data_IF_767651666310
#
_entry.id   IF_767651666310
#
_cell.length_a   1.000
_cell.length_b   1.000
_cell.length_c   1.000
_cell.angle_alpha   90.00
_cell.angle_beta   90.00
_cell.angle_gamma   90.00
#
_symmetry.space_group_name_H-M   'P 1'
#
loop_
_entity.id
_entity.type
_entity.pdbx_description
1 polymer ?
#
# COMPACT_ATOMS: atom_id res chain seq x y z
N UNK A 1 -2.99 -12.08 30.89
CA UNK A 1 -3.10 -11.13 29.46
C UNK A 1 -4.00 -12.29 29.00
N UNK A 2 -5.11 -11.67 28.26
CA UNK A 2 -5.63 -11.79 27.06
C UNK A 2 -5.21 -11.61 25.65
N UNK A 3 -4.68 -12.58 25.10
CA UNK A 3 -4.14 -12.37 23.71
C UNK A 3 -5.40 -12.27 23.14
N UNK A 4 -5.94 -11.83 22.48
CA UNK A 4 -7.47 -11.66 21.78
C UNK A 4 -6.31 -11.36 20.19
N UNK A 5 -6.02 -13.32 20.04
CA UNK A 5 -5.96 -13.86 18.46
C UNK A 5 -7.13 -13.63 17.70
N UNK A 6 -6.90 -12.87 17.14
CA UNK A 6 -8.25 -12.78 15.59
C UNK A 6 -7.87 -14.01 14.85
N UNK A 7 -9.13 -14.49 14.62
CA UNK A 7 -9.64 -15.79 14.47
C UNK A 7 -8.71 -16.22 13.00
N UNK A 8 -7.87 -16.90 12.52
CA UNK A 8 -7.42 -16.93 11.06
C UNK A 8 -8.14 -17.35 9.62
N UNK A 9 -8.41 -16.30 9.51
CA UNK A 9 -9.62 -16.58 8.62
C UNK A 9 -8.93 -17.11 7.56
N UNK A 10 -9.15 -18.24 7.15
CA UNK A 10 -8.82 -19.03 5.74
C UNK A 10 -9.73 -18.27 4.42
N UNK A 11 -8.85 -17.47 4.01
CA UNK A 11 -9.05 -16.66 2.71
C UNK A 11 -8.35 -17.16 1.70
N UNK A 12 -8.45 -16.58 0.11
CA UNK A 12 -7.56 -17.02 -0.87
C UNK A 12 -6.86 -16.09 -0.75
N UNK A 13 -5.45 -16.51 -1.63
CA UNK A 13 -4.39 -15.78 -1.69
C UNK A 13 -4.12 -15.97 -3.32
N UNK A 14 -3.09 -14.93 -4.19
CA UNK A 14 -3.14 -15.05 -5.60
C UNK A 14 -1.36 -14.81 -5.38
N UNK A 15 -0.95 -15.76 -5.04
CA UNK A 15 0.76 -15.61 -4.35
C UNK A 15 1.51 -15.78 -6.14
N UNK A 16 0.79 -15.95 -7.53
CA UNK A 16 1.15 -15.55 -8.69
C UNK A 16 0.96 -14.35 -9.44
N UNK A 17 0.50 -13.86 -8.54
CA UNK A 17 0.21 -11.79 -9.34
C UNK A 17 1.21 -11.34 -8.60
N UNK A 18 1.80 -10.29 -9.30
CA UNK A 18 2.49 -9.14 -8.90
C UNK A 18 1.73 -7.76 -8.81
N UNK A 19 1.83 -7.10 -7.77
CA UNK A 19 1.48 -5.69 -7.86
C UNK A 19 1.95 -4.91 -8.87
N UNK A 20 0.59 -4.43 -9.97
CA UNK A 20 0.35 -3.49 -10.77
C UNK A 20 1.24 -2.41 -10.10
N UNK A 21 2.12 -1.31 -10.90
CA UNK A 21 2.90 -0.07 -10.40
C UNK A 21 1.61 1.11 -10.52
N UNK A 22 0.74 0.71 -10.07
CA UNK A 22 -0.33 1.96 -9.24
C UNK A 22 -1.00 1.19 -8.38
N UNK A 23 -1.29 2.45 -7.56
CA UNK A 23 -2.25 2.68 -6.44
C UNK A 23 -2.83 3.53 -6.53
N UNK A 24 -4.09 3.97 -5.62
CA UNK A 24 -4.94 4.69 -4.89
C UNK A 24 -5.07 4.83 -3.57
N UNK A 25 -4.92 5.92 -3.16
CA UNK A 25 -5.66 6.08 -1.54
C UNK A 25 -6.87 7.06 -1.68
N UNK A 26 -7.92 6.62 -0.95
CA UNK A 26 -8.87 7.22 -0.63
C UNK A 26 -9.63 7.26 1.08
N UNK A 27 -8.95 8.10 1.68
CA UNK A 27 -9.00 7.89 3.43
C UNK A 27 -8.41 6.98 3.75
N UNK A 28 -8.53 6.03 4.17
CA UNK A 28 -7.85 4.96 4.94
C UNK A 28 -7.65 3.78 3.98
N UNK A 29 -8.54 3.90 2.83
CA UNK A 29 -8.43 2.34 1.72
C UNK A 29 -7.79 2.45 0.65
N UNK A 30 -6.94 1.92 0.69
CA UNK A 30 -5.80 1.62 -0.70
C UNK A 30 -6.03 0.59 -1.57
N UNK A 31 -6.14 1.12 -2.98
CA UNK A 31 -6.92 0.11 -4.23
C UNK A 31 -5.69 0.09 -4.88
N UNK A 32 -5.73 -0.93 -5.10
CA UNK A 32 -4.69 -1.77 -5.88
C UNK A 32 -4.64 -2.52 -7.11
N UNK A 33 -3.40 -3.19 -7.89
CA UNK A 33 -3.83 -4.59 -8.73
C UNK A 33 -3.28 -5.05 -8.89
N UNK A 34 -3.56 -6.19 -8.73
CA UNK A 34 -2.30 -7.86 -8.85
C UNK A 34 -2.62 -8.00 -10.45
N UNK A 35 -1.18 -8.37 -11.10
CA UNK A 35 -1.67 -8.71 -12.75
C UNK A 35 -0.40 -9.65 -12.76
N UNK A 36 -0.53 -10.52 -13.53
CA UNK A 36 0.63 -11.27 -14.37
C UNK A 36 1.47 -10.06 -15.32
N UNK A 37 2.59 -10.43 -15.18
CA UNK A 37 3.64 -9.66 -15.75
C UNK A 37 3.77 -9.96 -16.95
N UNK A 38 3.30 -8.96 -18.29
CA UNK A 38 3.81 -9.81 -19.70
C UNK A 38 2.95 -9.23 -20.62
N UNK A 39 3.24 -9.49 -22.21
CA UNK A 39 2.51 -8.61 -23.19
C UNK A 39 1.84 -9.62 -23.66
N UNK A 40 0.41 -9.26 -23.27
CA UNK A 40 -0.57 -10.46 -24.39
C UNK A 40 -2.36 -10.00 -23.51
N UNK A 41 -2.42 -10.12 -22.60
CA UNK A 41 -3.93 -9.62 -21.87
C UNK A 41 -3.32 -9.75 -20.14
N UNK A 42 -3.92 -8.76 -19.42
CA UNK A 42 -3.63 -8.79 -18.40
C UNK A 42 -4.86 -9.16 -17.48
N UNK A 43 -4.25 -10.87 -16.90
CA UNK A 43 -5.08 -11.52 -15.74
C UNK A 43 -5.18 -10.69 -14.51
N UNK A 44 -5.59 -10.42 -14.41
CA UNK A 44 -5.78 -9.27 -12.89
C UNK A 44 -7.02 -9.79 -12.01
N UNK A 45 -6.25 -9.07 -10.52
CA UNK A 45 -7.54 -8.76 -9.55
C UNK A 45 -7.25 -7.22 -8.80
N UNK A 46 -8.32 -6.87 -9.04
CA UNK A 46 -8.20 -5.71 -8.53
C UNK A 46 -8.89 -5.52 -6.94
N UNK A 47 -8.42 -4.97 -5.81
CA UNK A 47 -8.62 -5.01 -5.00
C UNK A 47 -8.67 -3.41 -4.09
N UNK A 48 -9.64 -3.26 -3.02
CA UNK A 48 -9.36 -2.59 -2.01
C UNK A 48 -8.87 -3.16 -0.92
N UNK A 49 -7.94 -2.42 -0.03
CA UNK A 49 -7.87 -3.01 0.77
C UNK A 49 -7.71 -1.69 2.74
N UNK A 50 -8.23 -1.76 3.89
CA UNK A 50 -8.19 -0.75 4.96
C UNK A 50 -7.02 -1.19 5.34
N UNK A 51 -6.15 0.00 5.46
CA UNK A 51 -4.67 0.44 5.68
C UNK A 51 -4.89 1.29 7.42
N UNK A 52 -3.82 1.22 8.12
CA UNK A 52 -4.08 1.82 9.30
C UNK A 52 -3.36 3.16 8.86
N UNK A 53 -3.40 4.34 9.74
CA UNK A 53 -2.64 5.68 9.94
C UNK A 53 -1.36 5.57 10.27
N UNK A 54 0.10 5.31 9.80
CA UNK A 54 1.17 5.29 10.86
C UNK A 54 2.09 6.72 10.74
N UNK A 55 3.01 7.32 11.94
CA UNK A 55 4.25 7.90 11.60
C UNK A 55 4.54 7.62 11.50
N UNK A 56 6.13 8.41 11.17
CA UNK A 56 7.66 8.47 10.68
C UNK A 56 7.78 9.49 10.30
N UNK A 57 9.11 9.31 10.41
CA UNK A 57 10.06 10.66 10.37
C UNK A 57 11.26 10.26 8.87
N UNK A 58 11.58 11.00 8.37
CA UNK A 58 12.80 11.55 7.25
C UNK A 58 13.23 12.57 7.28
N UNK A 59 14.75 12.86 7.55
CA UNK A 59 16.06 13.68 7.39
C UNK A 59 15.30 14.32 5.53
N UNK A 60 15.78 15.85 6.06
CA UNK A 60 14.72 16.69 4.82
C UNK A 60 15.74 17.69 4.98
N UNK A 61 16.68 17.83 4.46
CA UNK A 61 17.44 18.98 3.76
C UNK A 61 16.77 20.28 2.70
N UNK A 62 16.74 21.47 3.33
CA UNK A 62 16.50 22.53 2.19
C UNK A 62 17.36 23.28 1.20
N UNK A 63 18.91 22.90 1.12
CA UNK A 63 20.17 23.62 1.27
C UNK A 63 21.11 22.53 1.38
N UNK A 64 22.30 23.25 0.45
CA UNK A 64 23.67 22.09 0.26
C UNK A 64 24.44 22.20 1.42
N UNK A 65 23.72 22.78 2.62
CA UNK A 65 24.54 22.75 3.86
C UNK A 65 24.20 21.23 4.68
N UNK A 66 24.71 20.31 4.67
CA UNK A 66 24.89 19.39 5.86
C UNK A 66 24.15 19.30 6.89
N UNK A 67 24.31 20.69 7.87
CA UNK A 67 24.09 21.05 8.97
C UNK A 67 22.69 21.52 9.30
N UNK A 68 21.94 21.70 7.99
CA UNK A 68 20.75 22.26 8.23
C UNK A 68 19.63 21.18 7.83
N UNK A 69 20.03 20.00 7.75
CA UNK A 69 19.55 18.77 8.21
C UNK A 69 18.33 18.76 9.29
N UNK A 70 17.00 18.23 9.00
CA UNK A 70 16.24 17.83 10.01
C UNK A 70 14.86 17.25 9.75
N UNK A 71 14.86 15.84 10.85
CA UNK A 71 13.61 15.26 10.59
C UNK A 71 12.38 15.74 10.62
N UNK A 72 11.98 15.68 9.78
CA UNK A 72 10.67 15.67 9.45
C UNK A 72 9.68 14.68 9.59
N UNK A 73 8.16 14.93 10.46
CA UNK A 73 7.63 13.89 10.66
C UNK A 73 6.24 14.07 9.79
N UNK A 74 6.18 13.03 9.17
CA UNK A 74 5.30 12.69 8.27
C UNK A 74 4.06 11.54 8.56
N UNK A 75 2.68 11.31 8.12
CA UNK A 75 2.16 10.01 8.29
C UNK A 75 1.86 9.15 6.75
N UNK A 76 1.67 7.94 7.19
CA UNK A 76 1.70 7.07 5.71
C UNK A 76 0.58 5.79 6.24
N UNK A 77 0.24 5.48 5.36
CA UNK A 77 -0.94 4.37 5.25
C UNK A 77 -0.32 2.70 5.36
N UNK A 78 -0.60 2.30 6.34
CA UNK A 78 0.33 1.06 6.21
C UNK A 78 -0.79 -0.09 6.47
N UNK A 79 -0.41 -1.30 5.36
CA UNK A 79 -1.54 -2.21 4.90
C UNK A 79 -1.12 -3.44 5.98
N UNK A 80 -1.59 -4.28 6.77
CA UNK A 80 -1.33 -5.30 7.84
C UNK A 80 -1.67 -6.80 6.82
N UNK A 81 -0.94 -7.86 6.90
CA UNK A 81 -0.92 -9.16 6.04
C UNK A 81 -1.87 -9.89 6.47
N UNK A 82 -2.78 -9.80 7.85
CA UNK A 82 -3.64 -10.08 8.55
C UNK A 82 -4.68 -9.34 8.61
N UNK A 83 -4.73 -8.01 7.31
CA UNK A 83 -5.83 -7.66 7.02
C UNK A 83 -6.42 -8.06 5.70
N UNK A 84 -7.98 -8.44 5.36
CA UNK A 84 -8.14 -8.68 4.21
C UNK A 84 -8.76 -8.08 2.92
N UNK A 85 -8.29 -7.54 1.90
CA UNK A 85 -8.61 -7.40 0.98
C UNK A 85 -9.73 -7.60 0.31
N UNK A 86 -10.73 -6.96 -0.43
CA UNK A 86 -12.34 -6.87 -1.17
C UNK A 86 -11.99 -6.42 -2.61
N UNK A 87 -12.32 -7.63 -3.49
CA UNK A 87 -12.27 -7.82 -5.42
C UNK A 87 -13.17 -6.86 -5.29
N UNK A 88 -12.90 -5.57 -6.12
CA UNK A 88 -13.70 -4.80 -6.58
C UNK A 88 -13.90 -4.84 -8.36
N UNK A 89 -12.77 -5.70 -8.98
CA UNK A 89 -12.46 -5.75 -10.68
C UNK A 89 -11.57 -7.05 -10.99
N UNK A 90 -12.05 -7.40 -11.67
CA UNK A 90 -11.11 -9.04 -12.16
C UNK A 90 -11.03 -9.46 -13.31
N UNK A 91 -10.32 -9.91 -14.13
CA UNK A 91 -10.13 -10.75 -15.55
C UNK A 91 -9.60 -12.08 -15.11
N UNK A 92 -10.77 -12.97 -15.99
CA UNK A 92 -10.09 -14.38 -15.87
C UNK A 92 -10.23 -15.26 -14.76
N UNK A 93 -10.42 -14.73 -13.41
CA UNK A 93 -10.66 -15.43 -12.11
C UNK A 93 -11.60 -15.84 -11.85
N UNK A 94 -11.83 -17.75 -11.20
CA UNK A 94 -13.42 -17.64 -10.34
C UNK A 94 -13.40 -16.27 -9.27
N UNK A 95 -14.16 -15.34 -9.18
CA UNK A 95 -13.90 -14.92 -8.19
C UNK A 95 -15.20 -13.79 -8.06
N UNK A 96 -15.45 -13.26 -7.27
CA UNK A 96 -16.94 -12.05 -7.21
C UNK A 96 -16.43 -11.25 -6.59
N UNK A 97 -17.40 -9.79 -7.03
CA UNK A 97 -17.05 -8.25 -6.10
C UNK A 97 -17.31 -8.36 -5.06
N UNK A 98 -16.48 -8.28 -4.23
CA UNK A 98 -16.62 -8.33 -2.60
C UNK A 98 -15.91 -9.21 -2.03
N UNK A 99 -15.15 -10.28 -2.59
CA UNK A 99 -14.92 -11.44 -2.07
C UNK A 99 -13.35 -11.15 -1.87
N UNK A 100 -13.26 -11.78 -0.10
CA UNK A 100 -12.22 -11.33 0.50
C UNK A 100 -10.59 -12.32 0.25
N UNK A 101 -9.70 -11.65 0.17
CA UNK A 101 -8.86 -12.25 -0.48
C UNK A 101 -7.39 -11.60 0.79
N UNK A 102 -6.38 -12.31 0.72
CA UNK A 102 -5.35 -12.10 1.66
C UNK A 102 -4.25 -11.61 0.58
N UNK A 103 -3.58 -10.75 0.51
CA UNK A 103 -2.25 -10.31 0.38
C UNK A 103 -1.00 -11.17 0.33
N UNK A 104 0.23 -11.86 -0.39
CA UNK A 104 1.06 -12.20 0.41
C UNK A 104 1.76 -11.78 1.28
N UNK A 105 2.90 -11.58 1.99
CA UNK A 105 3.55 -11.13 2.61
C UNK A 105 3.87 -10.39 1.45
N UNK A 106 4.96 -10.73 0.50
CA UNK A 106 5.57 -9.84 -0.48
C UNK A 106 4.70 -8.88 -1.36
N UNK A 107 3.58 -8.98 -1.13
CA UNK A 107 2.48 -8.07 -1.94
C UNK A 107 2.69 -7.17 -0.78
N UNK A 108 2.06 -7.54 0.17
CA UNK A 108 1.58 -6.44 1.20
C UNK A 108 3.44 -5.71 1.52
N UNK A 109 4.34 -5.78 1.31
CA UNK A 109 6.00 -5.76 1.88
C UNK A 109 5.41 -4.76 0.68
N UNK A 110 6.05 -5.07 -0.71
CA UNK A 110 5.77 -3.78 -1.92
C UNK A 110 5.24 -3.05 -1.81
N UNK A 111 3.50 -3.22 -1.70
CA UNK A 111 2.92 -2.08 -1.12
C UNK A 111 3.11 -1.16 -0.41
N UNK A 112 3.45 -1.80 1.29
CA UNK A 112 3.49 -0.78 2.17
C UNK A 112 4.78 0.27 1.84
N UNK A 113 5.94 -0.52 0.80
CA UNK A 113 7.34 0.54 0.29
C UNK A 113 6.44 1.45 -0.27
N UNK A 114 5.73 1.61 -1.52
CA UNK A 114 5.20 2.28 -2.33
C UNK A 114 4.23 3.37 -1.40
N UNK A 115 3.23 3.32 -0.48
CA UNK A 115 2.89 3.45 0.70
C UNK A 115 3.63 5.10 0.90
N UNK A 116 4.66 4.37 1.97
CA UNK A 116 5.43 5.12 2.33
C UNK A 116 6.69 5.91 1.62
N UNK A 117 6.99 5.70 0.35
CA UNK A 117 7.53 6.25 -0.72
C UNK A 117 6.95 7.62 -1.16
N UNK A 118 5.62 7.48 -1.39
CA UNK A 118 4.32 8.57 -2.14
C UNK A 118 4.24 9.37 -0.86
N UNK A 119 3.54 8.92 0.52
CA UNK A 119 3.87 10.37 1.16
C UNK A 119 5.48 10.57 1.36
N UNK A 120 6.33 10.05 1.73
CA UNK A 120 7.72 11.02 1.50
C UNK A 120 7.56 11.96 0.48
N UNK A 121 7.63 11.80 -0.79
CA UNK A 121 6.94 12.54 -2.02
C UNK A 121 6.42 13.58 -1.68
N UNK A 122 4.77 13.69 -1.16
CA UNK A 122 3.82 14.27 -0.74
C UNK A 122 3.80 15.48 -0.24
N UNK A 123 4.58 14.99 1.37
CA UNK A 123 4.89 15.34 2.12
C UNK A 123 6.67 16.55 1.41
N UNK A 124 7.47 16.08 1.24
CA UNK A 124 8.44 16.72 0.05
C UNK A 124 8.07 17.96 -0.51
N UNK A 125 7.08 17.50 -1.82
CA UNK A 125 5.90 18.40 -2.41
C UNK A 125 5.27 19.82 -1.37
N UNK A 126 4.71 19.49 -0.47
CA UNK A 126 4.39 19.84 0.63
C UNK A 126 5.35 21.36 0.93
N UNK A 127 6.46 20.88 1.31
CA UNK A 127 7.44 21.79 2.42
C UNK A 127 8.05 22.21 0.96
N UNK A 128 8.64 21.92 -0.32
CA UNK A 128 8.46 22.80 -1.54
C UNK A 128 8.15 23.94 -1.94
N UNK A 129 6.64 23.54 -1.93
CA UNK A 129 5.24 24.53 -1.99
C UNK A 129 5.55 25.78 -1.07
N UNK A 130 5.70 25.45 0.24
CA UNK A 130 5.65 26.60 1.42
C UNK A 130 6.83 27.41 1.63
N UNK A 131 8.05 26.71 1.17
CA UNK A 131 9.33 27.77 0.82
C UNK A 131 9.33 28.73 -0.63
N UNK A 132 8.12 28.94 -1.48
CA UNK A 132 8.36 29.04 -2.47
C UNK A 132 7.20 30.52 -2.19
#
# INVERSE_FOLDING_TARGET
MNTYYKPEVFAASFPELALADEFITQANFVYFTLEVSGDGYPVYVSGVIEASEKEDCFEYNASSDPQNAVDIDFDYLEVDTQSLALVEDFSEYEVSNGMKFKLTEAQAQKLNEWLKEHAIEQKTNHLKGCLA
#
